data_IF_875319614093
#
_entry.id   IF_875319614093
#
_cell.length_a   1.000
_cell.length_b   1.000
_cell.length_c   1.000
_cell.angle_alpha   90.00
_cell.angle_beta   90.00
_cell.angle_gamma   90.00
#
_symmetry.space_group_name_H-M   'P 1'
#
loop_
_entity.id
_entity.type
_entity.pdbx_description
1 polymer ?
#
# COMPACT_ATOMS: atom_id res chain seq x y z
N UNK A 1 -26.40 26.50 20.11
CA UNK A 1 -25.04 26.15 19.88
C UNK A 1 -24.30 24.81 18.74
N UNK A 2 -23.58 25.82 18.50
CA UNK A 2 -23.37 24.41 17.31
C UNK A 2 -22.31 23.90 18.26
N UNK A 3 -22.07 22.17 18.13
CA UNK A 3 -21.37 21.78 18.77
C UNK A 3 -20.31 21.50 17.64
N UNK A 4 -19.02 22.02 18.05
CA UNK A 4 -17.66 21.65 17.88
C UNK A 4 -17.40 20.34 17.59
N UNK A 5 -17.15 19.96 16.31
CA UNK A 5 -16.59 18.74 15.71
C UNK A 5 -15.38 18.62 16.30
N UNK A 6 -15.33 18.06 17.71
CA UNK A 6 -14.29 18.04 18.01
C UNK A 6 -12.84 16.85 17.71
N UNK A 7 -11.94 17.87 16.35
CA UNK A 7 -10.83 16.85 15.76
C UNK A 7 -10.66 15.83 16.49
N UNK A 8 -11.17 14.78 16.39
CA UNK A 8 -10.73 13.35 16.52
C UNK A 8 -9.49 12.92 16.18
N UNK A 9 -8.05 13.08 17.16
CA UNK A 9 -6.82 12.75 16.38
C UNK A 9 -6.99 11.09 15.78
N UNK A 10 -6.38 11.09 14.05
CA UNK A 10 -6.97 9.97 13.72
C UNK A 10 -6.08 9.22 14.54
N UNK A 11 -6.66 7.77 14.56
CA UNK A 11 -6.17 6.75 15.51
C UNK A 11 -5.48 6.45 14.53
N UNK A 12 -4.26 5.80 15.05
CA UNK A 12 -2.90 5.09 14.15
C UNK A 12 -3.60 3.96 13.60
N UNK A 13 -3.14 3.57 12.37
CA UNK A 13 -3.95 2.58 11.19
C UNK A 13 -3.62 1.27 12.28
N UNK A 14 -4.50 0.25 12.68
CA UNK A 14 -4.83 -0.72 12.99
C UNK A 14 -3.50 -1.77 11.99
N UNK A 15 -2.73 -2.56 12.46
CA UNK A 15 -1.92 -3.38 11.37
C UNK A 15 -2.84 -4.12 10.70
N UNK A 16 -3.53 -4.73 11.11
CA UNK A 16 -4.90 -4.93 9.95
C UNK A 16 -5.40 -4.60 9.04
N UNK A 17 -5.52 -3.01 8.73
CA UNK A 17 -5.92 -2.41 7.83
C UNK A 17 -4.41 -1.69 6.79
N UNK A 18 -3.10 -1.88 7.80
CA UNK A 18 -1.89 -1.70 6.77
C UNK A 18 -1.50 -3.10 6.23
N UNK A 19 -2.31 -3.92 6.20
CA UNK A 19 -2.06 -5.27 5.93
C UNK A 19 -2.51 -5.10 4.43
N UNK A 20 -4.04 -5.00 4.79
CA UNK A 20 -5.41 -4.66 3.59
C UNK A 20 -4.45 -3.50 2.69
N UNK A 21 -4.22 -2.61 3.03
CA UNK A 21 -3.62 -1.80 2.65
C UNK A 21 -2.39 -1.95 1.56
N UNK A 22 -1.93 -3.12 2.12
CA UNK A 22 -0.53 -3.36 1.46
C UNK A 22 -0.76 -4.14 0.47
N UNK A 23 -1.94 -5.84 0.74
CA UNK A 23 -2.14 -6.32 -0.51
C UNK A 23 -2.77 -5.93 -1.57
N UNK A 24 -3.39 -4.45 -1.36
CA UNK A 24 -4.10 -3.82 -1.90
C UNK A 24 -3.32 -3.13 -3.33
N UNK A 25 -2.51 -2.65 -2.66
CA UNK A 25 -1.43 -1.79 -4.02
C UNK A 25 -0.12 -2.86 -4.44
N UNK A 26 -0.37 -4.08 -4.04
CA UNK A 26 0.59 -4.80 -4.71
C UNK A 26 0.03 -5.22 -5.73
N UNK A 27 -1.51 -5.40 -5.38
CA UNK A 27 -2.57 -5.76 -6.51
C UNK A 27 -2.97 -5.39 -7.76
N UNK A 28 -2.63 -3.50 -7.17
CA UNK A 28 -2.95 -2.30 -8.32
C UNK A 28 -1.03 -2.02 -8.75
N UNK A 29 -0.45 -2.38 -8.44
CA UNK A 29 0.91 -2.68 -8.85
C UNK A 29 0.97 -3.26 -9.72
N UNK A 30 0.80 -4.66 -9.83
CA UNK A 30 0.34 -5.63 -11.30
C UNK A 30 -0.75 -5.75 -12.23
N UNK A 31 -1.58 -4.96 -11.46
CA UNK A 31 -2.53 -4.23 -12.81
C UNK A 31 -1.74 -3.47 -13.90
N UNK A 32 -1.19 -2.33 -12.94
CA UNK A 32 -0.49 -1.30 -13.78
C UNK A 32 0.56 -1.98 -14.67
N UNK A 33 1.24 -2.77 -14.07
CA UNK A 33 2.57 -3.81 -15.16
C UNK A 33 2.26 -4.19 -16.07
N UNK A 34 0.82 -4.66 -16.41
CA UNK A 34 0.36 -5.54 -17.36
C UNK A 34 -0.97 -4.81 -18.13
N UNK A 35 -0.78 -2.95 -17.51
CA UNK A 35 -1.83 -1.85 -19.16
C UNK A 35 -0.92 -1.47 -20.13
N UNK A 36 -1.36 -1.30 -20.87
CA UNK A 36 -0.95 -0.98 -22.24
C UNK A 36 -0.52 -0.10 -22.53
N UNK A 37 -1.19 1.12 -20.96
CA UNK A 37 -0.80 2.85 -21.45
C UNK A 37 0.77 2.82 -20.61
N UNK A 38 1.56 3.19 -20.42
CA UNK A 38 2.65 3.95 -19.97
C UNK A 38 2.13 4.79 -18.30
N UNK A 39 2.04 3.71 -17.14
CA UNK A 39 1.42 3.95 -15.93
C UNK A 39 3.54 4.40 -14.93
N UNK A 40 4.45 4.48 -16.07
CA UNK A 40 5.30 4.91 -14.91
C UNK A 40 5.86 5.39 -13.57
N UNK A 41 4.69 6.73 -13.96
CA UNK A 41 4.93 7.50 -12.41
C UNK A 41 3.98 7.25 -11.51
N UNK A 42 2.97 6.32 -11.41
CA UNK A 42 1.90 5.65 -10.87
C UNK A 42 2.43 4.30 -10.18
N UNK A 43 3.58 3.53 -10.83
CA UNK A 43 3.83 2.57 -10.55
C UNK A 43 5.06 2.57 -9.42
N UNK A 44 6.31 3.33 -9.81
CA UNK A 44 7.12 4.32 -9.04
C UNK A 44 6.15 4.76 -7.57
N UNK A 45 5.59 5.20 -7.49
CA UNK A 45 4.63 5.62 -6.35
C UNK A 45 4.16 4.10 -5.83
N UNK A 46 3.52 3.61 -6.38
CA UNK A 46 2.87 2.08 -5.73
C UNK A 46 4.16 1.31 -5.15
N UNK A 47 5.48 1.28 -5.95
CA UNK A 47 6.26 0.41 -5.38
C UNK A 47 7.17 0.90 -3.53
N UNK A 48 7.15 2.47 -4.06
CA UNK A 48 7.69 3.02 -2.75
C UNK A 48 6.33 2.53 -1.37
N UNK A 49 5.31 2.60 -2.01
CA UNK A 49 4.11 2.78 -0.94
C UNK A 49 4.60 1.13 0.20
N UNK A 50 4.48 0.49 -1.08
CA UNK A 50 4.31 -1.25 -0.82
C UNK A 50 5.88 -1.32 -0.26
N UNK A 51 6.40 -0.78 -0.10
CA UNK A 51 8.15 -1.10 0.50
C UNK A 51 8.21 -0.57 2.19
N UNK A 52 7.10 0.89 1.92
CA UNK A 52 6.52 1.63 3.44
C UNK A 52 5.61 1.00 3.99
N UNK A 53 5.18 0.43 3.76
CA UNK A 53 3.36 -0.43 4.23
C UNK A 53 4.36 -1.86 4.70
N UNK A 54 4.73 -2.12 4.05
CA UNK A 54 5.77 -3.53 4.33
C UNK A 54 6.62 -3.31 5.51
N UNK A 55 7.15 -2.74 5.32
CA UNK A 55 8.30 -2.09 7.04
C UNK A 55 7.41 -1.73 7.98
N UNK A 56 6.39 -1.17 8.15
CA UNK A 56 5.01 -1.14 9.09
C UNK A 56 4.75 -2.14 9.51
N UNK A 57 4.67 -3.28 8.80
CA UNK A 57 4.37 -4.97 9.35
C UNK A 57 5.44 -5.52 9.32
N UNK A 58 6.33 -5.35 9.29
CA UNK A 58 7.53 -5.79 9.90
C UNK A 58 8.15 -7.02 8.83
N UNK A 59 7.81 -6.69 7.51
CA UNK A 59 8.28 -7.42 6.58
C UNK A 59 9.73 -7.25 6.28
N UNK A 60 10.37 -7.37 5.94
CA UNK A 60 11.93 -7.84 5.50
C UNK A 60 11.86 -7.18 3.63
N UNK A 61 13.17 -6.56 3.00
CA UNK A 61 13.41 -5.94 1.88
C UNK A 61 13.07 -6.76 0.58
N UNK A 62 13.46 -8.16 1.16
CA UNK A 62 13.34 -9.42 0.03
C UNK A 62 12.51 -10.05 -0.25
N UNK A 63 11.21 -10.39 0.75
CA UNK A 63 10.19 -10.82 1.02
C UNK A 63 9.54 -9.60 0.72
N UNK A 64 9.04 -8.30 0.32
CA UNK A 64 8.47 -7.29 -0.07
C UNK A 64 8.67 -7.69 -1.39
N UNK A 65 9.80 -7.03 -2.36
CA UNK A 65 10.23 -7.32 -3.62
C UNK A 65 9.81 -8.90 -4.24
N UNK A 66 9.81 -9.84 -3.11
CA UNK A 66 9.16 -11.14 -3.42
C UNK A 66 7.79 -11.15 -3.77
N UNK A 67 6.99 -10.42 -3.47
CA UNK A 67 5.24 -10.28 -2.84
C UNK A 67 5.06 -9.69 -4.05
N UNK A 68 5.87 -8.39 -4.35
CA UNK A 68 5.34 -7.61 -5.27
C UNK A 68 5.77 -8.36 -7.19
N UNK A 69 6.97 -9.27 -6.99
CA UNK A 69 6.57 -9.87 -8.36
C UNK A 69 6.01 -11.17 -8.34
N UNK A 70 5.60 -11.91 -7.34
CA UNK A 70 4.23 -12.87 -7.40
C UNK A 70 3.38 -12.73 -7.54
N UNK A 71 2.06 -12.75 -8.69
CA UNK A 71 1.61 -13.22 -8.89
C UNK A 71 0.18 -13.06 -7.90
N UNK A 72 -0.46 -12.35 -7.32
CA UNK A 72 -1.62 -12.83 -6.27
C UNK A 72 -2.43 -13.55 -7.00
N UNK A 73 -3.00 -14.56 -6.66
CA UNK A 73 -4.31 -15.20 -7.21
C UNK A 73 -5.49 -14.42 -6.21
#
# INVERSE_FOLDING_TARGET
MRRHIQERPEKPRSIQEISARYQQAIRQYQTLMKAQNDNREQRVMLYAEIKTLGWCIGRDEQKVVKEINTPMR
#
